data_IF_009020625454
#
_entry.id   IF_009020625454
#
_cell.length_a   1.000
_cell.length_b   1.000
_cell.length_c   1.000
_cell.angle_alpha   90.00
_cell.angle_beta   90.00
_cell.angle_gamma   90.00
#
_symmetry.space_group_name_H-M   'P 1'
#
loop_
_entity.id
_entity.type
_entity.pdbx_description
1 polymer ?
#
# COMPACT_ATOMS: atom_id res chain seq x y z
N UNK A 1 -17.21 14.06 4.35
CA UNK A 1 -17.91 13.79 3.21
C UNK A 1 -16.46 12.77 2.53
N UNK A 2 -17.23 11.45 2.39
CA UNK A 2 -16.89 10.73 1.01
C UNK A 2 -15.20 10.14 1.31
N UNK A 3 -14.94 9.39 2.14
CA UNK A 3 -14.01 8.64 2.32
C UNK A 3 -14.03 7.13 0.95
N UNK A 4 -15.07 6.34 0.75
CA UNK A 4 -15.93 5.76 0.37
C UNK A 4 -15.44 5.90 -1.69
N UNK A 5 -15.32 7.34 -1.82
CA UNK A 5 -14.90 7.86 -3.28
C UNK A 5 -13.60 7.83 -3.91
N UNK A 6 -12.45 7.98 -2.66
CA UNK A 6 -10.98 7.71 -2.64
C UNK A 6 -11.18 6.32 -3.24
N UNK A 7 -11.15 5.24 -2.56
CA UNK A 7 -10.84 4.16 -2.52
C UNK A 7 -11.06 3.73 -4.08
N UNK A 8 -12.75 3.80 -4.39
CA UNK A 8 -13.28 3.41 -5.66
C UNK A 8 -12.43 3.72 -6.69
N UNK A 9 -12.21 4.92 -6.88
CA UNK A 9 -11.50 6.14 -7.86
C UNK A 9 -10.05 5.33 -7.88
N UNK A 10 -9.47 4.86 -7.00
CA UNK A 10 -8.16 4.28 -6.91
C UNK A 10 -8.26 2.74 -7.47
N UNK A 11 -9.66 2.10 -7.09
CA UNK A 11 -9.21 0.70 -7.94
C UNK A 11 -9.69 0.65 -9.13
N UNK A 12 -10.53 1.88 -9.75
CA UNK A 12 -10.86 2.22 -11.21
C UNK A 12 -9.48 2.79 -12.02
N UNK A 13 -8.59 3.21 -11.57
CA UNK A 13 -7.24 3.82 -12.05
C UNK A 13 -6.41 2.76 -12.33
N UNK A 14 -6.67 1.84 -11.02
CA UNK A 14 -5.73 0.84 -11.24
C UNK A 14 -5.97 -0.46 -12.52
N UNK A 15 -7.63 -0.89 -12.04
CA UNK A 15 -7.99 -1.71 -13.53
C UNK A 15 -7.68 -0.82 -14.75
N UNK A 16 -7.75 0.35 -14.50
CA UNK A 16 -7.94 0.87 -16.22
C UNK A 16 -6.17 1.05 -16.74
N UNK A 17 -5.48 0.72 -15.94
CA UNK A 17 -3.85 1.17 -15.92
C UNK A 17 -3.79 -0.24 -16.59
N UNK A 18 -4.19 -1.03 -16.09
CA UNK A 18 -3.65 -2.81 -16.26
C UNK A 18 -4.67 -3.10 -17.62
N UNK A 19 -5.45 -2.63 -18.16
CA UNK A 19 -6.61 -3.12 -19.20
C UNK A 19 -7.38 -4.05 -18.93
N UNK A 20 -7.47 -4.11 -17.43
CA UNK A 20 -8.78 -4.65 -17.06
C UNK A 20 -9.84 -4.58 -16.69
N UNK A 21 -10.20 -3.57 -17.31
CA UNK A 21 -11.49 -3.29 -17.20
C UNK A 21 -12.26 -4.18 -17.88
N UNK A 22 -12.41 -5.01 -18.25
CA UNK A 22 -13.26 -5.96 -19.23
C UNK A 22 -13.48 -6.97 -18.21
N UNK A 23 -12.34 -7.96 -17.34
CA UNK A 23 -12.97 -8.84 -16.42
C UNK A 23 -12.72 -8.46 -15.10
N UNK A 24 -12.86 -6.59 -14.58
CA UNK A 24 -13.25 -6.33 -13.33
C UNK A 24 -14.33 -6.57 -12.50
N UNK A 25 -15.80 -7.15 -13.42
CA UNK A 25 -16.60 -7.92 -12.60
C UNK A 25 -16.22 -9.26 -11.76
N UNK A 26 -15.44 -10.40 -12.84
CA UNK A 26 -15.26 -11.38 -12.86
C UNK A 26 -13.81 -11.09 -11.40
N UNK A 27 -12.65 -10.27 -11.59
CA UNK A 27 -11.72 -10.38 -10.78
C UNK A 27 -12.56 -9.98 -9.04
N UNK A 28 -13.28 -9.06 -9.25
CA UNK A 28 -14.19 -8.99 -8.16
C UNK A 28 -15.04 -9.63 -7.43
N UNK A 29 -15.65 -10.53 -8.48
CA UNK A 29 -16.71 -11.23 -7.88
C UNK A 29 -15.48 -12.60 -7.20
N UNK A 30 -14.90 -13.04 -7.66
CA UNK A 30 -13.60 -14.03 -7.39
C UNK A 30 -13.22 -13.56 -6.06
N UNK A 31 -12.68 -12.50 -6.01
CA UNK A 31 -12.08 -12.09 -5.04
C UNK A 31 -13.11 -11.79 -3.36
N UNK A 32 -14.07 -11.35 -4.01
CA UNK A 32 -15.70 -10.89 -2.69
C UNK A 32 -16.41 -12.29 -2.41
N UNK A 33 -16.15 -13.19 -2.94
CA UNK A 33 -17.35 -13.89 -3.28
C UNK A 33 -18.72 -13.92 -2.92
N UNK A 34 -18.76 -12.84 -3.50
CA UNK A 34 -20.28 -12.11 -4.04
C UNK A 34 -20.81 -11.64 -5.66
N UNK A 35 -21.44 -11.56 -5.78
CA UNK A 35 -22.19 -11.14 -7.06
C UNK A 35 -22.27 -9.97 -7.51
N UNK A 36 -21.38 -9.29 -7.87
CA UNK A 36 -21.27 -7.63 -7.87
C UNK A 36 -22.11 -7.24 -9.04
N UNK A 37 -22.73 -6.28 -9.27
CA UNK A 37 -23.51 -5.42 -10.68
C UNK A 37 -22.76 -4.59 -10.45
N UNK A 38 -22.41 -3.92 -9.97
CA UNK A 38 -21.50 -2.52 -10.18
C UNK A 38 -20.52 -2.49 -9.06
N UNK A 39 -19.38 -1.80 -9.51
CA UNK A 39 -17.71 -1.88 -8.62
C UNK A 39 -18.23 -0.61 -7.39
N UNK A 40 -19.47 0.41 -7.86
CA UNK A 40 -19.66 0.73 -6.84
C UNK A 40 -20.59 0.54 -5.28
N UNK A 41 -20.85 -0.82 -5.64
CA UNK A 41 -21.28 -1.96 -4.27
C UNK A 41 -20.28 -2.26 -3.34
N UNK A 42 -18.62 -1.71 -3.88
CA UNK A 42 -18.04 -2.51 -3.18
C UNK A 42 -18.50 -1.67 -1.72
N UNK A 43 -18.11 -2.87 -0.96
CA UNK A 43 -17.53 -1.71 0.50
C UNK A 43 -15.67 -1.34 0.90
N UNK A 44 -15.02 -0.13 1.46
CA UNK A 44 -14.25 0.22 1.66
C UNK A 44 -13.19 -0.94 1.82
N UNK A 45 -13.49 -1.94 2.53
CA UNK A 45 -12.81 -2.89 3.02
C UNK A 45 -12.83 -4.50 1.82
N UNK A 46 -14.14 -4.69 1.00
CA UNK A 46 -13.50 -5.39 -0.07
C UNK A 46 -12.64 -4.92 -1.31
N UNK A 47 -12.92 -3.45 -1.37
CA UNK A 47 -11.60 -2.43 -2.32
C UNK A 47 -10.60 -2.50 -2.20
N UNK A 48 -10.15 -2.36 -0.95
CA UNK A 48 -8.81 -2.45 0.00
C UNK A 48 -8.40 -3.81 -0.53
N UNK A 49 -9.18 -5.00 0.04
CA UNK A 49 -8.75 -6.63 -0.80
C UNK A 49 -8.38 -6.73 -2.14
N UNK A 50 -8.89 -6.44 -2.86
CA UNK A 50 -9.05 -5.86 -4.22
C UNK A 50 -8.02 -5.26 -5.12
N UNK A 51 -7.52 -4.01 -4.28
CA UNK A 51 -6.33 -3.35 -4.61
C UNK A 51 -5.24 -3.73 -4.06
N UNK A 52 -5.42 -4.52 -3.02
CA UNK A 52 -4.37 -5.44 -2.26
C UNK A 52 -3.93 -6.89 -3.45
N UNK A 53 -4.91 -7.31 -4.14
CA UNK A 53 -4.36 -8.08 -4.94
C UNK A 53 -3.58 -7.83 -5.83
N UNK A 54 -4.54 -6.45 -6.96
CA UNK A 54 -4.19 -5.73 -8.05
C UNK A 54 -3.36 -4.94 -7.81
N UNK A 55 -2.81 -4.45 -6.44
CA UNK A 55 -1.82 -3.39 -6.15
C UNK A 55 -0.69 -3.82 -5.99
N UNK A 56 0.42 -2.98 -6.92
CA UNK A 56 1.78 -3.92 -6.77
C UNK A 56 2.23 -3.04 -5.32
N UNK A 57 3.61 -3.50 -4.88
CA UNK A 57 4.09 -3.93 -3.55
C UNK A 57 4.78 -2.52 -3.74
N UNK A 58 5.02 -1.68 -4.24
CA UNK A 58 5.44 -0.13 -4.54
C UNK A 58 3.96 0.44 -3.98
N UNK A 59 2.71 0.29 -4.23
CA UNK A 59 1.79 1.37 -4.45
C UNK A 59 1.96 1.48 -2.94
N UNK A 60 1.41 0.24 -2.38
CA UNK A 60 1.83 -0.25 -0.77
C UNK A 60 2.72 0.38 0.23
N UNK A 61 3.58 0.94 -0.67
CA UNK A 61 5.52 1.33 0.52
C UNK A 61 4.75 2.51 0.15
N UNK A 62 4.10 3.60 -1.11
CA UNK A 62 3.80 4.89 -1.27
C UNK A 62 4.06 5.86 -0.08
N UNK A 63 4.64 6.44 -0.05
CA UNK A 63 4.66 7.65 1.17
C UNK A 63 4.14 9.04 0.86
N UNK A 64 3.44 9.37 1.33
CA UNK A 64 3.10 11.01 1.86
C UNK A 64 4.44 11.81 2.20
N UNK A 65 4.98 12.81 1.21
CA UNK A 65 6.41 13.18 1.75
C UNK A 65 5.76 14.42 2.51
N UNK A 66 4.64 15.02 2.85
CA UNK A 66 4.15 16.33 3.97
C UNK A 66 4.03 15.58 5.38
N UNK A 67 3.49 14.53 5.35
CA UNK A 67 3.39 13.90 6.39
C UNK A 67 4.72 13.54 7.47
N UNK A 68 5.25 14.27 8.47
CA UNK A 68 6.06 14.29 9.30
C UNK A 68 6.34 12.28 9.30
N UNK A 69 5.18 11.68 9.78
CA UNK A 69 5.40 10.10 10.50
C UNK A 69 6.29 9.38 9.14
N UNK A 70 5.66 9.35 8.06
CA UNK A 70 6.00 9.17 6.96
C UNK A 70 7.37 9.29 6.19
N UNK A 71 7.73 10.33 6.52
CA UNK A 71 9.01 11.08 6.57
C UNK A 71 10.31 10.37 7.00
N UNK A 72 9.48 10.01 8.26
CA UNK A 72 9.99 9.12 9.72
C UNK A 72 10.49 7.92 9.32
N UNK A 73 9.29 6.86 8.85
CA UNK A 73 9.48 5.61 8.16
C UNK A 73 10.37 5.33 6.71
N UNK A 74 10.19 6.36 6.37
CA UNK A 74 11.78 6.09 5.41
C UNK A 74 13.09 6.67 5.67
N UNK A 75 12.97 7.51 6.99
CA UNK A 75 14.56 7.42 7.35
C UNK A 75 15.30 6.15 8.03
N UNK A 76 14.02 5.23 9.07
CA UNK A 76 13.98 4.64 9.07
C UNK A 76 13.99 3.07 8.02
N UNK A 77 13.61 3.26 6.87
CA UNK A 77 14.16 2.11 5.93
C UNK A 77 15.29 2.46 5.55
N UNK A 78 15.96 3.88 5.47
CA UNK A 78 17.32 4.06 5.21
C UNK A 78 18.58 3.40 5.92
N UNK A 79 17.88 3.52 7.37
CA UNK A 79 18.66 2.79 7.96
C UNK A 79 18.91 1.27 7.92
N UNK A 80 17.70 0.92 7.61
CA UNK A 80 17.79 -1.30 7.66
C UNK A 80 18.49 -1.49 6.02
N UNK A 81 18.99 -0.14 5.04
CA UNK A 81 19.58 -0.31 3.87
C UNK A 81 18.27 -0.98 2.89
N UNK A 82 17.40 -0.79 3.07
CA UNK A 82 15.66 -0.57 2.60
C UNK A 82 15.78 0.46 1.11
N UNK A 83 17.00 0.47 0.42
CA UNK A 83 17.42 1.59 -0.68
C UNK A 83 17.42 1.09 -2.14
N UNK A 84 17.24 1.89 -2.97
CA UNK A 84 17.46 1.12 -4.03
C UNK A 84 18.29 2.82 -5.14
N UNK A 85 18.95 2.07 -5.72
CA UNK A 85 19.42 3.02 -6.81
C UNK A 85 18.15 4.00 -7.88
N UNK A 86 18.19 5.15 -7.76
CA UNK A 86 17.03 5.75 -8.83
C UNK A 86 17.47 5.55 -9.92
N UNK A 87 17.52 4.76 -11.08
CA UNK A 87 18.27 4.48 -12.37
C UNK A 87 17.75 6.13 -12.68
N UNK A 88 16.81 7.19 -12.94
CA UNK A 88 16.98 8.51 -13.99
C UNK A 88 17.69 9.44 -13.13
N UNK A 89 17.61 9.42 -11.23
CA UNK A 89 18.16 10.23 -10.50
C UNK A 89 19.62 10.42 -10.16
N UNK A 90 19.60 9.29 -10.30
CA UNK A 90 21.26 8.65 -9.70
C UNK A 90 21.67 8.80 -8.56
N UNK A 91 20.56 8.66 -7.50
CA UNK A 91 20.58 8.73 -5.88
C UNK A 91 19.59 7.55 -5.42
N UNK A 92 20.23 7.07 -4.51
CA UNK A 92 19.69 6.32 -3.57
C UNK A 92 18.42 6.86 -2.62
N UNK A 93 17.14 6.54 -3.18
CA UNK A 93 15.78 6.33 -2.81
C UNK A 93 15.50 4.88 -1.83
N UNK A 94 14.63 4.93 -0.64
CA UNK A 94 13.71 4.33 -0.71
C UNK A 94 13.08 3.50 -1.53
N UNK A 95 13.22 1.98 -1.38
CA UNK A 95 12.58 0.54 -2.37
C UNK A 95 11.40 0.53 -1.58
N UNK A 96 10.88 1.70 -2.14
CA UNK A 96 8.76 1.65 -1.82
C UNK A 96 8.18 -0.18 -1.99
N UNK A 97 8.79 -0.67 -3.11
CA UNK A 97 8.11 -2.35 -3.27
C UNK A 97 8.52 -3.21 -2.03
N UNK A 98 9.94 -2.51 -1.38
CA UNK A 98 10.11 -3.51 -0.56
C UNK A 98 9.37 -3.18 0.62
N UNK A 99 9.07 -2.16 1.14
CA UNK A 99 8.41 -1.40 1.91
C UNK A 99 6.80 -1.73 2.00
N UNK A 100 6.48 -2.09 0.89
CA UNK A 100 4.73 -2.45 0.87
C UNK A 100 4.61 -3.77 0.65
N UNK A 101 5.82 -4.43 -0.11
CA UNK A 101 5.70 -6.42 0.54
C UNK A 101 5.95 -6.39 1.92
N UNK A 102 6.48 -5.78 2.59
CA UNK A 102 6.26 -5.77 4.00
C UNK A 102 5.33 -5.53 4.77
N UNK A 103 4.64 -4.44 4.03
CA UNK A 103 3.39 -3.94 4.46
C UNK A 103 2.11 -5.13 4.19
N UNK A 104 2.38 -5.77 3.33
CA UNK A 104 1.33 -6.53 2.61
C UNK A 104 1.95 -7.87 3.51
N UNK A 105 2.72 -8.75 3.67
CA UNK A 105 2.88 -10.00 4.23
C UNK A 105 3.02 -9.85 5.57
N UNK A 106 3.84 -9.27 6.31
CA UNK A 106 4.36 -8.55 7.77
C UNK A 106 3.14 -7.71 8.65
N UNK A 107 2.56 -6.71 7.78
CA UNK A 107 1.75 -5.67 8.49
C UNK A 107 0.54 -6.29 8.93
N UNK A 108 0.73 -5.52 10.22
CA UNK A 108 -1.09 -6.09 10.97
C UNK A 108 -2.02 -5.86 10.27
N UNK A 109 -2.08 -4.92 9.42
CA UNK A 109 -3.39 -4.12 8.44
C UNK A 109 -3.75 -4.31 7.20
N UNK A 110 -2.33 -4.89 6.76
CA UNK A 110 -2.26 -5.32 5.03
C UNK A 110 -2.81 -4.56 4.29
N UNK A 111 -3.01 -2.94 4.43
CA UNK A 111 -3.41 -2.00 3.70
C UNK A 111 -2.77 -1.18 3.19
N UNK A 112 -2.58 -0.43 2.02
CA UNK A 112 -1.75 0.93 1.56
C UNK A 112 -1.05 1.68 2.48
N UNK A 113 0.36 2.09 2.68
CA UNK A 113 0.62 3.04 3.69
C UNK A 113 -0.24 4.71 3.96
N UNK A 114 -0.59 4.76 2.59
CA UNK A 114 -1.50 6.07 2.72
C UNK A 114 -2.93 5.97 2.92
N UNK A 115 -3.28 4.89 3.18
CA UNK A 115 -4.82 4.03 4.13
C UNK A 115 -4.60 4.03 5.64
N UNK A 116 -3.47 4.39 6.22
CA UNK A 116 -3.08 4.18 7.72
C UNK A 116 -3.45 5.62 8.20
N UNK A 117 -4.24 4.78 9.60
CA UNK A 117 -4.75 6.27 10.31
C UNK A 117 -3.14 6.38 11.40
N UNK A 118 -3.38 7.53 12.01
CA UNK A 118 -1.95 7.84 12.63
C UNK A 118 -1.51 6.89 13.95
N UNK A 119 -2.80 6.00 14.75
CA UNK A 119 -2.50 5.03 15.43
C UNK A 119 -1.62 3.43 14.25
N UNK A 120 -2.27 3.27 13.82
CA UNK A 120 -1.57 2.16 13.09
C UNK A 120 -0.18 2.74 12.08
N UNK A 121 -0.33 3.64 12.07
CA UNK A 121 1.20 4.20 11.81
C UNK A 121 2.00 4.31 12.60
N UNK A 122 1.76 4.78 14.22
CA UNK A 122 2.71 4.21 14.90
C UNK A 122 2.76 2.82 15.38
N UNK A 123 2.29 1.79 14.67
CA UNK A 123 2.56 0.80 15.11
C UNK A 123 3.17 -0.29 13.66
N UNK A 124 3.16 0.55 12.79
CA UNK A 124 3.99 0.28 11.56
C UNK A 124 5.32 0.91 11.89
N UNK A 125 6.01 1.86 12.47
CA UNK A 125 6.95 2.41 12.69
C UNK A 125 7.36 1.78 14.21
N UNK A 126 6.91 1.28 15.01
CA UNK A 126 7.30 0.67 16.27
C UNK A 126 8.02 -0.72 15.69
N UNK A 127 7.09 -1.63 14.31
CA UNK A 127 7.74 -2.72 14.46
C UNK A 127 9.27 -2.26 13.56
N UNK A 128 9.10 -1.24 12.42
CA UNK A 128 10.30 -1.36 11.85
C UNK A 128 11.36 -0.68 12.72
N UNK A 129 10.98 -0.12 13.94
CA UNK A 129 12.59 0.00 15.03
C UNK A 129 12.57 -1.68 15.70
N UNK A 130 12.26 -1.79 16.10
CA UNK A 130 12.26 -3.11 16.40
C UNK A 130 12.67 -4.53 15.77
N UNK A 131 13.05 -4.38 13.97
CA UNK A 131 13.77 -4.68 13.04
C UNK A 131 14.85 -3.72 13.28
N UNK A 132 15.11 -2.66 12.99
CA UNK A 132 16.38 -2.09 13.07
C UNK A 132 16.74 -2.59 14.37
N UNK A 133 16.43 -2.64 15.69
CA UNK A 133 17.45 -3.19 16.86
C UNK A 133 17.85 -4.54 16.83
N UNK A 134 16.81 -5.65 16.53
CA UNK A 134 17.04 -6.48 15.87
C UNK A 134 18.66 -6.77 15.00
N UNK A 135 18.56 -5.91 14.44
CA UNK A 135 19.81 -5.94 12.74
C UNK A 135 20.71 -5.33 13.81
N UNK A 136 20.86 -4.54 14.90
CA UNK A 136 22.09 -4.19 15.27
C UNK A 136 22.39 -4.93 16.32
N UNK A 137 21.81 -5.47 17.03
CA UNK A 137 22.32 -6.86 17.48
C UNK A 137 22.87 -8.05 17.14
#
# INVERSE_FOLDING_TARGET
MNHTDTAHKTLFSTLQKRGLMEIRHEICEKLVQRNISSLSELTENEVAIIIGDLGTDEDYGRVDFNNNRHRYILSLCYQLGWVRVHPCLNRTVVDNSRLGRFIKQRGKYKKPLLQYTGDELGALIKALELILENQTK
#
